data_IF_889931547002
#
_entry.id   IF_889931547002
#
_cell.length_a   1.000
_cell.length_b   1.000
_cell.length_c   1.000
_cell.angle_alpha   90.00
_cell.angle_beta   90.00
_cell.angle_gamma   90.00
#
_symmetry.space_group_name_H-M   'P 1'
#
loop_
_entity.id
_entity.type
_entity.pdbx_description
1 polymer ?
#
# COMPACT_ATOMS: atom_id res chain seq x y z
N UNK A 1 10.74 4.08 6.81
CA UNK A 1 10.26 5.64 6.20
C UNK A 1 9.57 6.12 7.13
N UNK A 2 10.21 7.19 7.68
CA UNK A 2 9.61 8.10 8.35
C UNK A 2 8.27 8.92 7.81
N UNK A 3 7.23 8.90 8.28
CA UNK A 3 5.95 9.55 7.97
C UNK A 3 5.10 10.56 8.27
N UNK A 4 5.68 11.03 9.87
CA UNK A 4 5.62 12.32 9.89
C UNK A 4 5.53 12.46 11.65
N UNK A 5 5.69 13.36 12.18
CA UNK A 5 5.76 13.43 13.83
C UNK A 5 4.28 14.46 13.99
N UNK A 6 3.20 14.09 14.68
CA UNK A 6 2.20 14.63 15.35
C UNK A 6 2.26 14.49 16.64
N UNK A 7 2.71 15.74 18.03
CA UNK A 7 2.69 16.40 18.95
C UNK A 7 3.53 15.35 19.45
N UNK A 8 4.53 15.62 19.08
CA UNK A 8 6.14 14.90 19.75
C UNK A 8 5.78 13.39 20.17
N UNK A 9 5.10 12.91 19.40
CA UNK A 9 4.80 11.01 19.26
C UNK A 9 5.16 10.63 17.99
N UNK A 10 6.57 10.25 17.96
CA UNK A 10 6.62 9.95 16.58
C UNK A 10 6.22 8.02 16.20
N UNK A 11 5.71 8.34 14.59
CA UNK A 11 4.84 7.51 14.34
C UNK A 11 5.99 6.92 13.40
N UNK A 12 5.85 5.83 13.12
CA UNK A 12 7.10 5.09 11.80
C UNK A 12 6.27 3.97 11.47
N UNK A 13 6.31 4.22 10.05
CA UNK A 13 6.12 2.76 9.38
C UNK A 13 6.85 1.82 9.65
N UNK A 14 6.87 0.74 9.60
CA UNK A 14 7.54 -0.87 9.79
C UNK A 14 7.36 -0.97 8.49
N UNK A 15 6.74 -1.30 7.67
CA UNK A 15 6.16 -1.80 6.49
C UNK A 15 4.63 -1.82 6.05
N UNK A 16 4.46 -1.60 4.56
CA UNK A 16 3.45 -1.54 3.95
C UNK A 16 3.36 -2.92 3.08
N UNK A 17 2.04 -3.80 2.85
CA UNK A 17 1.50 -4.48 2.09
C UNK A 17 0.40 -4.61 1.76
N UNK A 18 0.23 -4.79 0.09
CA UNK A 18 -0.97 -4.86 -0.87
C UNK A 18 -0.84 -6.10 -0.84
N UNK A 19 -2.34 -6.25 -0.51
CA UNK A 19 -3.07 -7.78 -0.70
C UNK A 19 -4.19 -7.63 -1.77
N UNK A 20 -3.95 -8.31 -2.67
CA UNK A 20 -4.99 -8.55 -3.73
C UNK A 20 -5.85 -9.31 -3.49
N UNK A 21 -7.15 -9.08 -2.93
CA UNK A 21 -8.25 -10.08 -2.37
C UNK A 21 -9.28 -10.81 -3.43
N UNK A 22 -9.16 -12.14 -3.51
CA UNK A 22 -10.05 -12.92 -4.44
C UNK A 22 -11.84 -12.14 -4.74
N UNK A 23 -12.03 -11.49 -3.55
CA UNK A 23 -13.44 -10.63 -4.40
C UNK A 23 -13.05 -9.58 -4.95
N UNK A 24 -12.19 -8.96 -5.82
CA UNK A 24 -11.85 -7.92 -6.31
C UNK A 24 -11.83 -6.69 -5.95
N UNK A 25 -11.00 -6.63 -4.42
CA UNK A 25 -10.42 -5.64 -3.63
C UNK A 25 -9.04 -5.71 -3.54
N UNK A 26 -8.63 -4.70 -3.38
CA UNK A 26 -6.92 -4.30 -2.19
C UNK A 26 -6.87 -3.59 -0.99
N UNK A 27 -6.30 -4.18 -0.16
CA UNK A 27 -6.21 -4.15 1.12
C UNK A 27 -4.54 -3.25 0.62
N UNK A 28 -4.75 -2.36 1.35
CA UNK A 28 -3.26 -1.15 1.22
C UNK A 28 -2.98 -0.83 2.95
N UNK A 29 -2.54 -1.99 3.08
CA UNK A 29 -2.33 -2.28 4.95
C UNK A 29 -1.13 -1.55 4.90
N UNK A 30 -1.32 -0.73 6.02
CA UNK A 30 -0.16 0.32 6.69
C UNK A 30 0.08 -0.33 8.45
N UNK A 31 1.20 -0.99 8.61
CA UNK A 31 1.78 -1.51 9.95
C UNK A 31 2.91 -0.26 10.44
N UNK A 32 2.57 -0.16 11.57
CA UNK A 32 3.51 1.33 12.07
C UNK A 32 3.30 1.25 13.64
N UNK A 33 4.21 1.79 14.21
CA UNK A 33 4.65 1.72 16.16
C UNK A 33 3.28 2.92 16.61
N UNK A 34 2.99 2.14 17.77
CA UNK A 34 2.21 3.03 18.31
C UNK A 34 3.24 3.81 19.24
N UNK A 35 2.24 5.36 19.04
CA UNK A 35 3.38 6.34 19.33
C UNK A 35 3.39 6.54 21.18
N UNK A 36 2.38 5.58 22.16
CA UNK A 36 2.21 5.65 23.54
C UNK A 36 2.81 5.08 23.59
N UNK A 37 3.42 3.88 23.14
CA UNK A 37 3.82 2.42 23.42
C UNK A 37 4.92 1.90 22.24
N UNK A 38 5.98 1.88 22.27
CA UNK A 38 6.77 2.00 21.30
C UNK A 38 7.41 0.14 20.71
N UNK A 39 6.36 -0.51 22.03
CA UNK A 39 6.96 -2.05 21.83
C UNK A 39 5.77 -2.45 20.62
N UNK A 40 4.93 -1.87 20.96
CA UNK A 40 3.19 -2.24 20.08
C UNK A 40 2.91 -1.24 18.90
N UNK A 41 2.66 -2.12 18.02
CA UNK A 41 2.47 -1.84 16.50
C UNK A 41 0.53 -1.84 16.63
N UNK A 42 0.54 -1.05 15.08
CA UNK A 42 -0.94 -0.62 14.65
C UNK A 42 -1.06 -1.33 13.66
N UNK A 43 -2.36 -1.44 13.07
CA UNK A 43 -2.19 -1.71 11.80
C UNK A 43 -3.88 -1.37 10.99
N UNK A 44 -3.69 -0.61 9.66
CA UNK A 44 -4.34 0.77 8.96
C UNK A 44 -4.59 -0.11 7.99
N UNK A 45 -5.45 -0.79 7.67
CA UNK A 45 -6.23 -1.08 6.65
C UNK A 45 -6.83 -0.02 5.48
N UNK A 46 -6.24 0.53 4.30
CA UNK A 46 -7.42 1.28 3.01
C UNK A 46 -7.54 0.24 2.49
N UNK A 47 -9.05 0.14 2.28
CA UNK A 47 -9.60 -0.97 1.30
C UNK A 47 -10.44 -0.40 0.07
N UNK A 48 -9.74 -0.58 -1.08
CA UNK A 48 -9.72 -0.26 -2.35
C UNK A 48 -10.56 -1.65 -3.41
N UNK A 49 -11.87 -0.89 -4.17
CA UNK A 49 -12.39 -1.69 -5.12
C UNK A 49 -11.59 -1.89 -6.06
N UNK A 50 -11.06 -3.24 -6.80
CA UNK A 50 -10.14 -3.32 -8.15
C UNK A 50 -11.54 -3.82 -9.51
N UNK A 51 -10.60 -3.25 -10.48
CA UNK A 51 -11.58 -3.09 -11.97
C UNK A 51 -10.45 -3.87 -12.60
N UNK A 52 -10.12 -4.65 -13.37
CA UNK A 52 -9.36 -5.49 -14.07
C UNK A 52 -10.20 -5.15 -15.47
N UNK A 53 -9.16 -4.54 -16.42
CA UNK A 53 -9.86 -4.78 -18.26
C UNK A 53 -8.67 -6.27 -18.34
N UNK A 54 -9.61 -6.02 -20.02
CA UNK A 54 -9.02 -6.93 -20.80
C UNK A 54 -7.61 -7.20 -21.28
N UNK A 55 -7.08 -6.45 -20.64
CA UNK A 55 -5.15 -6.12 -21.00
C UNK A 55 -4.56 -6.53 -19.22
N UNK A 56 -5.67 -7.08 -18.66
CA UNK A 56 -4.77 -6.94 -16.72
C UNK A 56 -4.19 -5.23 -16.55
N UNK A 57 -5.18 -4.76 -17.06
CA UNK A 57 -5.01 -3.14 -16.16
C UNK A 57 -5.78 -3.15 -15.01
N UNK A 58 -5.76 -3.09 -13.92
CA UNK A 58 -6.00 -2.84 -12.64
C UNK A 58 -6.04 -1.27 -12.41
N UNK A 59 -7.23 -0.65 -12.18
CA UNK A 59 -7.86 0.22 -11.46
C UNK A 59 -8.25 0.31 -9.92
N UNK A 60 -7.85 1.33 -9.20
CA UNK A 60 -8.28 1.36 -7.88
C UNK A 60 -8.86 2.75 -7.45
N UNK A 61 -10.10 2.46 -6.89
CA UNK A 61 -10.75 3.49 -6.22
C UNK A 61 -11.14 3.00 -4.99
N UNK A 62 -11.15 4.23 -4.14
CA UNK A 62 -11.34 3.28 -2.59
C UNK A 62 -12.77 3.32 -2.05
N UNK A 63 -12.33 2.09 -1.21
CA UNK A 63 -14.59 1.57 -1.43
C UNK A 63 -14.68 2.52 -0.49
N UNK A 64 -14.32 3.05 1.11
CA UNK A 64 -14.94 4.08 1.59
C UNK A 64 -14.12 4.46 2.55
N UNK A 65 -14.41 5.57 3.06
CA UNK A 65 -13.78 6.62 3.69
C UNK A 65 -12.99 5.52 4.57
N UNK A 66 -11.93 5.73 5.05
CA UNK A 66 -10.99 5.23 6.38
C UNK A 66 -11.47 5.10 7.66
N UNK A 67 -11.43 4.31 8.55
CA UNK A 67 -12.38 4.28 9.82
C UNK A 67 -10.87 3.94 10.50
N UNK A 68 -11.11 3.69 11.52
CA UNK A 68 -10.01 3.58 13.29
C UNK A 68 -9.33 3.80 12.90
N UNK A 69 -7.54 3.00 12.55
CA UNK A 69 -6.37 3.08 12.55
C UNK A 69 -6.05 3.65 11.57
N UNK A 70 -6.97 3.80 10.43
CA UNK A 70 -6.96 4.02 8.63
C UNK A 70 -6.69 5.72 9.02
N UNK A 71 -8.35 5.99 9.33
CA UNK A 71 -8.55 7.23 9.99
C UNK A 71 -7.72 7.81 10.57
N UNK A 72 -7.31 7.85 11.54
CA UNK A 72 -5.60 8.00 12.22
C UNK A 72 -4.28 8.66 11.43
N UNK A 73 -4.11 7.49 10.67
CA UNK A 73 -3.01 7.95 9.91
C UNK A 73 -3.25 8.57 8.51
N UNK A 74 -4.37 8.56 8.05
CA UNK A 74 -4.55 8.87 6.82
C UNK A 74 -4.06 10.21 6.30
N UNK A 75 -4.10 11.37 6.86
CA UNK A 75 -3.30 12.76 6.69
C UNK A 75 -1.79 12.67 6.42
N UNK A 76 -1.13 11.31 7.18
CA UNK A 76 0.37 11.09 7.08
C UNK A 76 0.62 10.05 5.35
N UNK A 77 -0.48 9.51 4.98
CA UNK A 77 -0.04 8.58 3.87
C UNK A 77 -1.07 8.98 2.18
N UNK A 78 -1.17 10.31 2.55
CA UNK A 78 -1.93 11.33 1.12
C UNK A 78 -1.11 10.79 -0.12
N UNK A 79 -0.06 10.77 0.23
CA UNK A 79 0.79 10.71 -1.21
C UNK A 79 0.90 9.08 -2.09
N UNK A 80 0.66 8.57 -0.60
CA UNK A 80 0.60 6.99 -1.02
C UNK A 80 -0.81 6.60 -1.51
N UNK A 81 -2.07 6.69 -0.48
CA UNK A 81 -3.29 6.75 -1.09
C UNK A 81 -3.64 7.18 -2.28
N UNK A 82 -3.21 8.48 -2.51
CA UNK A 82 -3.59 9.40 -3.69
C UNK A 82 -2.88 8.52 -5.00
N UNK A 83 -1.68 7.84 -4.51
CA UNK A 83 -1.27 7.33 -5.59
C UNK A 83 -1.81 6.04 -5.94
N UNK A 84 -2.72 5.50 -5.45
CA UNK A 84 -3.75 4.91 -6.05
C UNK A 84 -5.14 4.92 -6.41
N UNK A 85 -6.09 5.84 -6.19
CA UNK A 85 -7.19 6.34 -6.44
C UNK A 85 -6.99 7.07 -7.41
N UNK A 86 -7.58 6.37 -8.61
CA UNK A 86 -8.34 6.90 -9.97
C UNK A 86 -6.83 6.12 -11.23
N UNK A 87 -5.34 5.60 -10.40
CA UNK A 87 -4.52 5.37 -11.23
C UNK A 87 -4.92 4.07 -11.81
N UNK A 88 -4.35 4.11 -13.16
CA UNK A 88 -4.12 2.59 -13.92
C UNK A 88 -2.50 2.01 -13.58
N UNK A 89 -2.31 0.44 -13.28
CA UNK A 89 -1.52 -0.64 -12.85
C UNK A 89 -1.10 -1.20 -13.75
N UNK A 90 -0.60 -1.86 -13.48
CA UNK A 90 -0.05 -3.24 -14.27
C UNK A 90 0.52 -4.14 -13.35
N UNK A 91 0.18 -5.24 -12.99
CA UNK A 91 0.81 -6.25 -11.92
C UNK A 91 1.81 -7.08 -12.70
N UNK A 92 3.01 -6.96 -12.41
CA UNK A 92 3.92 -7.50 -13.24
C UNK A 92 5.40 -8.31 -12.15
N UNK A 93 5.60 -9.50 -12.65
CA UNK A 93 6.40 -10.16 -12.29
C UNK A 93 8.05 -9.15 -12.46
N UNK A 94 8.79 -8.83 -11.11
CA UNK A 94 10.03 -8.05 -11.50
C UNK A 94 11.06 -8.71 -11.70
N UNK A 95 12.15 -9.20 -12.73
CA UNK A 95 12.95 -9.96 -12.81
C UNK A 95 14.67 -8.70 -11.72
N UNK A 96 14.46 -8.11 -10.87
CA UNK A 96 15.47 -7.19 -10.40
C UNK A 96 16.61 -8.02 -9.56
N UNK A 97 17.11 -7.37 -8.50
CA UNK A 97 17.75 -7.97 -7.77
C UNK A 97 17.05 -8.46 -6.59
N UNK A 98 16.75 -10.06 -6.38
CA UNK A 98 15.59 -10.41 -5.17
C UNK A 98 16.34 -10.81 -4.53
N UNK A 99 16.43 -10.53 -3.31
CA UNK A 99 16.72 -11.62 -1.55
C UNK A 99 16.88 -13.25 -2.40
N UNK A 100 17.76 -13.63 -2.42
CA UNK A 100 17.91 -15.30 -2.59
C UNK A 100 16.67 -16.19 -2.69
N UNK A 101 16.32 -16.80 -3.58
CA UNK A 101 14.80 -17.24 -3.48
C UNK A 101 14.00 -16.69 -3.58
N UNK A 102 13.70 -15.61 -3.19
CA UNK A 102 12.26 -14.39 -3.40
C UNK A 102 11.72 -14.78 -4.77
N UNK A 103 10.46 -14.25 -4.97
CA UNK A 103 9.54 -13.79 -6.18
C UNK A 103 9.74 -12.64 -6.01
N UNK A 104 9.85 -11.35 -6.91
CA UNK A 104 9.68 -9.88 -6.40
C UNK A 104 8.60 -9.78 -7.58
N UNK A 105 7.60 -9.17 -7.06
CA UNK A 105 6.32 -8.20 -7.95
C UNK A 105 6.11 -7.06 -8.21
N UNK A 106 5.82 -6.47 -9.41
CA UNK A 106 5.89 -4.62 -9.29
C UNK A 106 4.26 -4.16 -9.68
N UNK A 107 4.14 -3.29 -8.81
CA UNK A 107 3.03 -2.82 -8.93
C UNK A 107 3.01 -1.26 -10.27
N UNK A 108 2.73 -1.14 -11.27
CA UNK A 108 3.51 -0.17 -12.28
C UNK A 108 2.78 0.57 -12.39
N UNK A 109 2.70 2.02 -12.22
CA UNK A 109 1.93 2.73 -12.50
C UNK A 109 1.59 3.29 -14.08
N UNK A 110 0.71 3.07 -15.00
CA UNK A 110 0.43 2.92 -16.33
C UNK A 110 0.85 4.52 -17.09
N UNK A 111 0.22 5.48 -16.53
CA UNK A 111 0.55 7.12 -16.38
C UNK A 111 1.67 7.42 -16.34
N UNK A 112 2.31 7.24 -15.16
CA UNK A 112 3.83 7.59 -14.49
C UNK A 112 4.76 6.06 -14.10
N UNK A 113 5.48 5.85 -15.03
CA UNK A 113 5.82 4.45 -15.11
C UNK A 113 7.30 3.99 -14.40
N UNK A 114 7.75 5.96 -13.96
CA UNK A 114 8.77 5.89 -12.95
C UNK A 114 8.56 5.59 -11.84
N UNK A 115 7.23 5.77 -11.55
CA UNK A 115 6.70 5.93 -10.00
C UNK A 115 6.42 4.12 -10.10
N UNK A 116 6.50 3.34 -9.05
CA UNK A 116 6.00 2.20 -9.02
C UNK A 116 6.43 1.19 -7.50
N UNK A 117 5.78 0.52 -7.06
CA UNK A 117 5.89 -0.20 -6.02
C UNK A 117 6.78 -1.55 -6.00
N UNK A 118 7.45 -1.98 -5.55
CA UNK A 118 8.22 -3.64 -5.43
C UNK A 118 7.93 -3.96 -4.19
N UNK A 119 8.12 -5.33 -4.23
CA UNK A 119 8.04 -6.05 -3.06
C UNK A 119 7.86 -7.73 -2.92
N UNK A 120 8.13 -8.16 -1.98
CA UNK A 120 8.49 -9.76 -1.98
C UNK A 120 7.38 -10.23 -2.05
N UNK A 121 6.94 -10.79 -2.72
CA UNK A 121 5.78 -11.86 -3.31
C UNK A 121 5.36 -12.81 -2.50
N UNK A 122 4.34 -12.67 -1.04
CA UNK A 122 4.18 -13.28 -0.34
C UNK A 122 2.69 -14.25 -0.81
N UNK A 123 2.72 -15.74 -1.12
CA UNK A 123 2.07 -16.39 -1.64
C UNK A 123 1.36 -17.20 -0.51
#
# INVERSE_FOLDING_TARGET
MIIGTYQNAGRYIEYITLLINANGTMTFQVRYRNPNNQTSFLTADFTYNMVLDAAGIAKFTLAMAPVGNANVIRSYVVALTDYFDGSNFKIVYIVAGAPSGATVGGFLNQTTPSSFFYGVMIQ
#
